data_IF_738124028790
#
_entry.id   IF_738124028790
#
_cell.length_a   1.000
_cell.length_b   1.000
_cell.length_c   1.000
_cell.angle_alpha   90.00
_cell.angle_beta   90.00
_cell.angle_gamma   90.00
#
_symmetry.space_group_name_H-M   'P 1'
#
loop_
_entity.id
_entity.type
_entity.pdbx_description
1 polymer ?
#
# COMPACT_ATOMS: atom_id res chain seq x y z
N UNK A 1 7.45 -23.95 -2.77
CA UNK A 1 8.24 -25.10 -1.93
C UNK A 1 8.14 -24.05 -0.35
N UNK A 2 7.60 -24.32 1.01
CA UNK A 2 7.19 -23.19 1.55
C UNK A 2 8.86 -22.88 2.54
N UNK A 3 9.04 -22.01 2.33
CA UNK A 3 10.32 -21.13 2.96
C UNK A 3 10.29 -21.70 4.68
N UNK A 4 11.44 -21.94 4.96
CA UNK A 4 11.56 -21.72 6.29
C UNK A 4 11.09 -20.23 7.42
N UNK A 5 11.57 -19.18 7.01
CA UNK A 5 11.22 -17.79 7.16
C UNK A 5 10.08 -17.81 7.09
N UNK A 6 8.87 -18.23 6.12
CA UNK A 6 7.82 -18.36 5.73
C UNK A 6 7.18 -18.74 7.00
N UNK A 7 7.42 -20.04 7.54
CA UNK A 7 6.92 -21.01 8.40
C UNK A 7 6.56 -20.14 10.02
N UNK A 8 8.29 -19.71 10.26
CA UNK A 8 8.49 -18.82 11.42
C UNK A 8 7.72 -17.54 11.54
N UNK A 9 7.74 -17.05 10.61
CA UNK A 9 6.79 -15.85 10.68
C UNK A 9 5.15 -15.94 10.95
N UNK A 10 4.90 -17.03 10.18
CA UNK A 10 3.15 -17.65 10.63
C UNK A 10 3.22 -18.28 11.58
N UNK A 11 3.70 -18.82 12.47
CA UNK A 11 3.90 -19.13 14.05
C UNK A 11 3.70 -18.04 14.91
N UNK A 12 5.22 -16.95 14.40
CA UNK A 12 4.98 -16.24 15.41
C UNK A 12 3.53 -15.39 15.14
N UNK A 13 2.74 -14.69 13.81
CA UNK A 13 1.52 -14.38 14.34
C UNK A 13 0.91 -14.75 14.43
N UNK A 14 0.74 -16.13 14.64
CA UNK A 14 -0.30 -16.91 15.15
C UNK A 14 -0.22 -16.96 16.57
N UNK A 15 0.82 -16.96 16.73
CA UNK A 15 1.29 -16.76 18.75
C UNK A 15 0.83 -15.45 19.16
N UNK A 16 1.29 -14.40 18.64
CA UNK A 16 0.31 -12.95 19.04
C UNK A 16 -0.82 -12.94 18.59
N UNK A 17 -1.49 -13.67 17.59
CA UNK A 17 -2.96 -13.26 17.71
C UNK A 17 -3.84 -14.66 18.87
N UNK A 18 -2.97 -15.46 19.27
CA UNK A 18 -3.69 -16.35 20.46
C UNK A 18 -3.09 -15.50 21.47
N UNK A 19 -2.08 -14.79 22.02
CA UNK A 19 -1.54 -14.16 23.23
C UNK A 19 -2.46 -12.72 23.56
N UNK A 20 -3.00 -12.49 22.25
CA UNK A 20 -3.54 -11.17 22.09
C UNK A 20 -5.31 -11.54 22.33
N UNK A 21 -5.85 -12.83 21.86
CA UNK A 21 -7.28 -13.04 22.14
C UNK A 21 -7.23 -13.32 23.35
N UNK A 22 -6.37 -14.23 24.18
CA UNK A 22 -6.69 -14.83 25.69
C UNK A 22 -6.23 -13.70 26.84
N UNK A 23 -5.44 -12.63 26.32
CA UNK A 23 -4.71 -11.75 27.43
C UNK A 23 -5.81 -10.63 27.26
N UNK A 24 -6.70 -9.96 26.28
CA UNK A 24 -7.45 -8.97 26.61
C UNK A 24 -9.12 -9.67 26.30
N UNK A 25 -9.17 -8.82 27.55
CA UNK A 25 -11.19 -9.61 27.65
C UNK A 25 -11.73 -7.90 26.11
N UNK A 26 -11.81 -8.21 25.25
CA UNK A 26 -12.06 -7.75 23.93
C UNK A 26 -13.36 -7.41 24.17
N UNK A 27 -14.08 -6.55 25.06
CA UNK A 27 -15.51 -6.11 24.56
C UNK A 27 -15.51 -5.47 23.78
N UNK A 28 -15.97 -5.98 22.60
CA UNK A 28 -16.48 -5.58 21.07
C UNK A 28 -17.43 -5.02 20.98
N UNK A 29 -18.43 -4.91 22.13
CA UNK A 29 -19.38 -3.97 21.94
C UNK A 29 -19.05 -2.54 22.43
N UNK A 30 -18.51 -2.69 23.56
CA UNK A 30 -17.85 -1.80 24.22
C UNK A 30 -16.91 -0.91 22.86
N UNK A 31 -16.10 -1.57 22.23
CA UNK A 31 -15.49 -0.64 21.52
C UNK A 31 -15.58 0.18 20.08
N UNK A 32 -16.79 -0.98 19.83
CA UNK A 32 -18.25 -0.47 18.71
C UNK A 32 -18.81 1.28 19.25
N UNK A 33 -19.00 1.07 20.23
CA UNK A 33 -19.68 2.33 20.82
C UNK A 33 -18.75 3.27 20.91
N UNK A 34 -17.52 3.02 21.56
CA UNK A 34 -16.17 4.00 21.65
C UNK A 34 -16.14 4.88 20.26
N UNK A 35 -15.95 3.98 19.47
CA UNK A 35 -15.79 4.09 17.92
C UNK A 35 -17.08 5.18 17.39
N UNK A 36 -18.40 4.64 17.91
CA UNK A 36 -19.54 5.29 17.05
C UNK A 36 -19.37 7.02 17.86
N UNK A 37 -19.48 7.02 19.05
CA UNK A 37 -19.56 8.12 19.68
C UNK A 37 -18.10 8.86 19.20
N UNK A 38 -17.13 8.66 19.24
CA UNK A 38 -16.09 9.34 18.20
C UNK A 38 -16.40 10.06 17.33
N UNK A 39 -15.50 11.45 17.63
CA UNK A 39 -16.10 13.01 16.76
C UNK A 39 -15.26 12.42 15.49
N UNK A 40 -16.19 12.35 14.28
CA UNK A 40 -16.09 12.30 12.77
C UNK A 40 -15.21 12.99 12.23
N UNK A 41 -14.76 13.81 12.76
CA UNK A 41 -13.74 15.18 12.53
C UNK A 41 -12.31 13.93 12.84
N UNK A 42 -11.73 13.41 14.14
CA UNK A 42 -10.63 12.18 13.89
C UNK A 42 -10.54 11.68 12.60
N UNK A 43 -11.50 10.83 12.14
CA UNK A 43 -11.73 9.87 10.92
C UNK A 43 -11.28 10.64 9.52
N UNK A 44 -11.81 12.22 9.56
CA UNK A 44 -11.71 12.76 8.53
C UNK A 44 -9.89 12.79 8.40
N UNK A 45 -9.32 13.83 9.28
CA UNK A 45 -7.86 13.95 9.75
C UNK A 45 -6.95 12.56 9.25
N UNK A 46 -7.43 11.48 10.47
CA UNK A 46 -6.66 10.43 9.89
C UNK A 46 -6.73 10.42 8.56
N UNK A 47 -7.59 10.34 7.82
CA UNK A 47 -7.56 10.00 6.42
C UNK A 47 -6.98 10.96 5.55
N UNK A 48 -7.07 12.05 5.66
CA UNK A 48 -6.26 13.50 5.04
C UNK A 48 -4.81 12.85 5.27
N UNK A 49 -4.43 13.00 6.04
CA UNK A 49 -2.89 12.62 6.89
C UNK A 49 -2.65 11.62 6.03
N UNK A 50 -3.25 10.43 6.11
CA UNK A 50 -2.95 9.51 5.48
C UNK A 50 -2.56 9.21 3.87
N UNK A 51 -4.05 9.82 3.18
CA UNK A 51 -3.63 9.80 1.87
C UNK A 51 -2.31 11.06 1.69
N UNK A 52 -2.05 11.96 2.15
CA UNK A 52 -1.06 13.10 1.96
C UNK A 52 0.23 12.35 2.29
N UNK A 53 0.46 11.42 3.09
CA UNK A 53 1.70 10.94 2.68
C UNK A 53 2.09 9.73 1.57
N UNK A 54 0.93 9.27 0.75
CA UNK A 54 0.95 9.33 -0.83
C UNK A 54 1.83 9.53 -1.68
N UNK A 55 1.15 11.01 -1.44
CA UNK A 55 2.17 12.50 -2.31
C UNK A 55 3.36 12.29 -2.36
N UNK A 56 3.97 12.43 -0.75
CA UNK A 56 5.15 12.67 -0.60
C UNK A 56 5.66 11.53 -0.93
N UNK A 57 5.21 10.21 -1.29
CA UNK A 57 6.49 9.28 -1.58
C UNK A 57 6.15 9.17 -3.22
N UNK A 58 5.05 9.76 -3.81
CA UNK A 58 5.18 9.53 -5.22
C UNK A 58 5.89 11.32 -5.95
N UNK A 59 6.49 11.98 -4.84
CA UNK A 59 6.66 13.00 -5.17
C UNK A 59 8.42 12.64 -5.04
N UNK A 60 8.44 11.96 -4.33
CA UNK A 60 10.36 11.30 -4.21
C UNK A 60 10.13 9.95 -5.12
N UNK A 61 9.74 9.25 -5.33
CA UNK A 61 9.49 8.27 -6.95
C UNK A 61 9.84 9.07 -7.81
N UNK A 62 9.07 9.93 -8.07
CA UNK A 62 9.42 10.95 -9.11
C UNK A 62 11.08 11.47 -9.99
N UNK A 63 11.39 12.13 -8.12
CA UNK A 63 12.50 12.51 -8.18
C UNK A 63 13.48 11.88 -8.79
N UNK A 64 13.58 10.39 -8.10
CA UNK A 64 14.56 9.43 -8.46
C UNK A 64 14.29 9.27 -10.22
N UNK A 65 13.00 9.35 -10.89
CA UNK A 65 12.74 8.80 -11.71
C UNK A 65 13.34 9.74 -12.58
N UNK A 66 13.20 11.21 -12.59
CA UNK A 66 13.71 12.21 -13.38
C UNK A 66 15.77 12.34 -13.50
N UNK A 67 16.12 12.21 -12.05
CA UNK A 67 17.90 11.83 -11.92
C UNK A 67 17.86 10.98 -12.52
N UNK A 68 17.09 9.89 -12.63
CA UNK A 68 17.99 8.86 -13.64
C UNK A 68 17.95 8.97 -15.14
N UNK A 69 17.47 10.11 -15.52
CA UNK A 69 17.74 10.32 -16.62
C UNK A 69 16.27 9.67 -17.85
N UNK A 70 15.46 9.28 -17.45
CA UNK A 70 14.27 8.36 -18.12
C UNK A 70 13.91 9.01 -19.57
N UNK A 71 14.29 10.44 -19.24
CA UNK A 71 13.91 11.76 -20.41
C UNK A 71 14.73 11.63 -21.74
N UNK A 72 15.27 10.58 -21.93
CA UNK A 72 16.63 10.47 -22.88
C UNK A 72 16.09 9.12 -24.04
N UNK A 73 14.79 8.49 -23.59
CA UNK A 73 14.50 7.39 -24.35
C UNK A 73 13.27 8.16 -25.64
N UNK A 74 13.58 8.00 -26.92
CA UNK A 74 12.24 8.36 -27.52
C UNK A 74 10.95 8.13 -27.58
N UNK A 75 10.39 8.65 -27.20
CA UNK A 75 8.62 8.27 -27.03
C UNK A 75 8.29 8.22 -25.40
N UNK A 76 9.25 8.76 -24.56
CA UNK A 76 8.40 8.47 -23.19
C UNK A 76 8.41 9.83 -22.53
N UNK A 77 7.39 10.23 -22.24
CA UNK A 77 6.65 11.01 -21.74
C UNK A 77 6.94 11.48 -20.09
N UNK A 78 7.41 12.03 -19.17
CA UNK A 78 7.93 12.10 -17.70
C UNK A 78 6.39 11.91 -16.88
N UNK A 79 6.14 10.81 -16.85
CA UNK A 79 5.07 10.80 -15.77
C UNK A 79 4.77 11.71 -14.89
N UNK A 80 3.46 12.51 -14.89
CA UNK A 80 2.73 13.35 -13.71
C UNK A 80 3.56 13.08 -12.59
N UNK A 81 3.69 14.30 -11.26
CA UNK A 81 3.75 13.87 -10.35
C UNK A 81 2.38 12.99 -9.62
N UNK A 82 0.92 13.61 -10.17
CA UNK A 82 -0.39 12.90 -10.08
C UNK A 82 0.12 11.59 -10.65
N UNK A 83 0.24 10.75 -11.53
CA UNK A 83 0.37 9.89 -11.78
C UNK A 83 1.24 8.67 -11.78
N UNK A 84 2.35 9.32 -11.28
CA UNK A 84 3.27 8.01 -10.63
C UNK A 84 2.81 8.27 -8.96
N UNK A 85 2.11 8.91 -8.31
CA UNK A 85 1.49 9.04 -6.77
C UNK A 85 0.19 7.61 -6.96
N UNK A 86 -0.65 8.04 -8.31
CA UNK A 86 -1.42 7.21 -8.70
C UNK A 86 -0.94 5.66 -9.13
N UNK A 87 0.02 5.45 -9.41
CA UNK A 87 0.25 4.14 -9.76
C UNK A 87 0.62 3.72 -8.44
N UNK A 88 1.33 4.35 -7.77
CA UNK A 88 1.95 3.41 -6.02
C UNK A 88 0.67 3.27 -5.49
N UNK A 89 -0.23 4.62 -5.02
CA UNK A 89 -1.52 4.41 -4.54
C UNK A 89 -2.38 2.94 -5.21
N UNK A 90 -2.28 2.76 -6.19
CA UNK A 90 -3.03 1.32 -6.82
C UNK A 90 -2.41 0.42 -6.81
N UNK A 91 -1.29 0.28 -6.83
CA UNK A 91 -0.26 -0.49 -6.56
C UNK A 91 -0.11 -1.33 -4.53
N UNK A 92 -0.43 -0.48 -4.18
CA UNK A 92 -0.66 -0.30 -2.65
C UNK A 92 -1.86 -1.12 -2.11
N UNK A 93 -3.06 -0.18 -2.93
CA UNK A 93 -4.44 -0.78 -2.98
C UNK A 93 -4.65 -2.35 -3.65
N UNK A 94 -4.16 -2.81 -4.66
CA UNK A 94 -4.54 -3.82 -4.70
C UNK A 94 -3.29 -4.94 -4.44
N UNK A 95 -2.44 -4.58 -3.70
CA UNK A 95 -1.78 -5.27 -2.51
C UNK A 95 -2.46 -5.35 -1.02
N UNK A 96 -3.62 -4.84 -0.61
CA UNK A 96 -4.01 -4.25 0.24
C UNK A 96 -5.36 -5.36 -0.06
N UNK A 97 -5.80 -5.49 -1.22
CA UNK A 97 -6.99 -5.69 -1.12
C UNK A 97 -6.97 -7.41 -2.39
N UNK A 98 -6.12 -7.50 -2.67
CA UNK A 98 -5.43 -8.60 -3.28
C UNK A 98 -4.61 -9.72 -2.84
N UNK A 99 -4.82 -11.01 -2.89
CA UNK A 99 -3.98 -11.84 -2.25
C UNK A 99 -2.32 -11.56 -2.65
N UNK A 100 -1.17 -12.23 -2.05
CA UNK A 100 0.06 -12.47 -2.45
C UNK A 100 0.91 -11.85 -3.06
N UNK A 101 0.74 -10.29 -3.49
CA UNK A 101 1.45 -8.73 -3.55
C UNK A 101 1.25 -8.93 -5.37
N UNK A 102 0.41 -9.31 -5.52
CA UNK A 102 -0.63 -9.11 -7.02
C UNK A 102 -0.44 -7.70 -7.70
N UNK A 103 -0.55 -6.66 -6.82
CA UNK A 103 -0.07 -5.25 -6.77
C UNK A 103 1.42 -5.30 -7.74
N UNK A 104 2.17 -6.06 -7.85
CA UNK A 104 3.60 -6.18 -8.26
C UNK A 104 3.49 -7.00 -9.40
N UNK A 105 2.49 -7.95 -9.68
CA UNK A 105 1.93 -8.57 -11.27
C UNK A 105 1.51 -7.59 -11.98
N UNK A 106 0.57 -6.35 -11.74
CA UNK A 106 0.05 -5.52 -12.03
C UNK A 106 0.97 -4.80 -12.69
N UNK A 107 1.86 -3.48 -12.02
CA UNK A 107 2.87 -3.03 -12.36
C UNK A 107 4.07 -3.75 -13.82
N UNK A 108 4.09 -5.20 -13.42
CA UNK A 108 4.85 -6.23 -14.31
C UNK A 108 3.99 -5.86 -16.12
N UNK A 109 2.88 -5.77 -15.62
CA UNK A 109 1.81 -6.45 -16.66
C UNK A 109 1.29 -4.71 -17.26
N UNK A 110 1.14 -3.68 -16.38
CA UNK A 110 0.91 -2.52 -17.42
C UNK A 110 2.17 -1.97 -17.87
N UNK A 111 3.62 -2.15 -17.50
CA UNK A 111 4.57 -1.96 -17.96
C UNK A 111 4.72 -3.24 -19.15
N UNK A 112 4.81 -4.18 -19.37
CA UNK A 112 4.70 -4.96 -20.77
C UNK A 112 3.61 -5.02 -21.53
N UNK A 113 2.35 -4.24 -21.16
CA UNK A 113 1.55 -3.70 -22.32
C UNK A 113 1.94 -2.31 -22.79
N UNK A 114 2.05 -1.34 -22.24
CA UNK A 114 2.62 -0.25 -23.12
C UNK A 114 4.20 -0.60 -23.70
N UNK A 115 4.94 -1.32 -23.40
CA UNK A 115 6.25 -1.71 -24.24
C UNK A 115 5.44 -2.60 -25.46
N UNK A 116 4.08 -3.22 -25.76
CA UNK A 116 3.80 -3.65 -26.76
C UNK A 116 3.09 -2.91 -27.32
N UNK A 117 2.89 -1.32 -27.62
CA UNK A 117 1.96 -0.51 -27.75
C UNK A 117 2.71 0.30 -28.76
N UNK A 118 4.26 0.00 -29.03
CA UNK A 118 5.12 1.11 -29.75
C UNK A 118 5.90 -0.28 -30.81
#
# INVERSE_FOLDING_TARGET
>A
MLSIPAIASSVVAVSLLIFLSTRFEVDITETFDHIKNSNPWWYVLAFVTYYMSFIVRGYRWRLLAANVGVHKQPGSRLPSIGESSLLLLLGWFLNAIGWLRMGDAYRAYAFSDSARSS
#
